data_IF_114290887424
#
_entry.id   IF_114290887424
#
_cell.length_a   1.000
_cell.length_b   1.000
_cell.length_c   1.000
_cell.angle_alpha   90.00
_cell.angle_beta   90.00
_cell.angle_gamma   90.00
#
_symmetry.space_group_name_H-M   'P 1'
#
loop_
_entity.id
_entity.type
_entity.pdbx_description
1 polymer ?
#
# COMPACT_ATOMS: atom_id res chain seq x y z
N UNK A 1 -8.08 23.62 28.87
CA UNK A 1 -8.13 23.94 27.62
C UNK A 1 -7.55 22.13 27.28
N UNK A 2 -8.81 20.69 27.71
CA UNK A 2 -8.59 19.44 28.25
C UNK A 2 -8.47 18.60 27.28
N UNK A 3 -9.22 19.19 25.87
CA UNK A 3 -9.59 18.51 25.09
C UNK A 3 -8.86 18.55 23.42
N UNK A 4 -7.89 19.25 23.64
CA UNK A 4 -7.28 20.13 22.13
C UNK A 4 -6.08 18.72 21.66
N UNK A 5 -6.32 18.61 20.31
CA UNK A 5 -5.45 17.78 20.14
C UNK A 5 -4.55 18.26 18.64
N UNK A 6 -3.53 18.76 18.60
CA UNK A 6 -2.87 18.57 17.43
C UNK A 6 -2.55 17.61 16.83
N UNK A 7 -2.33 17.40 15.05
CA UNK A 7 -2.32 16.15 14.95
C UNK A 7 -0.90 16.86 13.39
N UNK A 8 -0.06 16.45 13.25
CA UNK A 8 0.88 16.88 11.89
C UNK A 8 0.54 15.67 10.99
N UNK A 9 0.57 16.41 9.66
CA UNK A 9 0.56 15.19 8.50
C UNK A 9 -1.02 15.10 8.50
N UNK A 10 -1.68 15.57 7.37
CA UNK A 10 -3.08 15.01 6.75
C UNK A 10 -3.16 13.34 6.10
N UNK A 11 -1.96 13.16 6.21
CA UNK A 11 -1.63 11.24 5.67
C UNK A 11 -3.22 10.54 6.50
N UNK A 12 -3.03 9.07 6.06
CA UNK A 12 -3.89 8.84 6.63
C UNK A 12 -3.87 7.88 7.63
N UNK A 13 -2.88 8.06 8.37
CA UNK A 13 -2.38 7.74 9.89
C UNK A 13 -3.17 9.06 10.71
N UNK A 14 -2.66 10.06 9.80
CA UNK A 14 -3.44 11.38 10.96
C UNK A 14 -4.71 12.07 10.65
N UNK A 15 -5.20 11.53 9.34
CA UNK A 15 -7.02 11.40 8.93
C UNK A 15 -7.67 10.19 10.29
N UNK A 16 -6.63 9.56 9.81
CA UNK A 16 -7.52 8.10 10.92
C UNK A 16 -7.53 8.68 12.36
N UNK A 17 -6.54 9.24 12.78
CA UNK A 17 -6.46 9.80 14.33
C UNK A 17 -7.20 11.14 14.35
N UNK A 18 -7.83 11.82 13.89
CA UNK A 18 -8.11 12.82 13.92
C UNK A 18 -9.98 12.42 13.99
N UNK A 19 -10.19 11.71 13.02
CA UNK A 19 -11.54 11.19 13.43
C UNK A 19 -11.71 10.57 13.94
N UNK A 20 -10.92 9.61 14.86
CA UNK A 20 -11.08 8.83 16.26
C UNK A 20 -11.69 9.60 16.90
N UNK A 21 -10.02 10.54 17.36
CA UNK A 21 -10.50 11.43 18.30
C UNK A 21 -11.50 12.55 18.01
N UNK A 22 -12.20 12.89 16.89
CA UNK A 22 -13.56 13.93 16.52
C UNK A 22 -14.68 13.05 17.42
N UNK A 23 -14.32 11.66 17.04
CA UNK A 23 -15.71 10.46 17.38
C UNK A 23 -15.62 10.36 18.89
N UNK A 24 -14.44 10.61 20.41
CA UNK A 24 -14.49 10.49 21.10
C UNK A 24 -14.91 11.58 22.03
N UNK A 25 -15.14 13.36 21.26
CA UNK A 25 -14.91 14.19 21.99
C UNK A 25 -13.99 15.17 22.46
N UNK A 26 -12.77 14.90 21.54
CA UNK A 26 -11.44 15.43 20.88
C UNK A 26 -11.72 17.22 20.17
N UNK A 27 -11.04 18.20 20.27
CA UNK A 27 -11.40 19.14 19.52
C UNK A 27 -10.05 19.11 18.33
N UNK A 28 -9.62 18.58 17.24
CA UNK A 28 -8.63 18.18 16.35
C UNK A 28 -8.42 18.81 15.35
N UNK A 29 -6.85 19.66 15.25
CA UNK A 29 -6.27 20.35 14.21
C UNK A 29 -5.40 19.63 13.40
N UNK A 30 -5.72 18.82 12.04
CA UNK A 30 -4.14 18.93 11.58
C UNK A 30 -3.90 19.79 10.95
N UNK A 31 -2.30 19.76 10.71
CA UNK A 31 -1.21 20.65 9.91
C UNK A 31 -0.65 19.37 9.18
N UNK A 32 -1.17 20.34 7.74
CA UNK A 32 -0.27 19.17 6.50
C UNK A 32 0.64 20.51 5.92
N UNK A 33 1.49 19.75 5.60
CA UNK A 33 2.97 21.19 4.84
C UNK A 33 2.29 21.03 3.40
N UNK A 34 1.27 19.82 2.36
CA UNK A 34 0.82 20.24 0.95
C UNK A 34 -0.70 20.64 0.89
N UNK A 35 -0.83 21.09 -0.30
CA UNK A 35 -1.72 22.05 -0.47
C UNK A 35 -3.64 20.43 -0.84
N UNK A 36 -2.92 19.26 -0.33
CA UNK A 36 -3.81 18.19 -0.22
C UNK A 36 -3.32 17.44 0.79
N UNK A 37 -4.41 16.82 1.29
CA UNK A 37 -4.51 15.26 2.36
C UNK A 37 -4.49 14.06 1.56
N UNK A 38 -3.51 13.02 2.28
CA UNK A 38 -3.33 11.79 1.92
C UNK A 38 -1.88 11.97 2.59
N UNK A 39 -0.80 12.56 1.99
CA UNK A 39 0.78 12.67 2.36
C UNK A 39 0.86 11.50 0.90
N UNK A 40 1.52 10.00 1.47
CA UNK A 40 1.80 9.15 0.13
C UNK A 40 0.34 8.44 -0.63
N UNK A 41 -0.71 8.32 -0.12
CA UNK A 41 -2.00 8.21 -0.52
C UNK A 41 -2.25 9.42 -1.58
N UNK A 42 -1.43 9.78 -2.59
CA UNK A 42 -1.97 10.99 -3.74
C UNK A 42 -1.49 10.60 -5.19
N UNK A 43 -2.33 11.20 -6.09
CA UNK A 43 -2.04 11.28 -7.39
C UNK A 43 -2.48 12.36 -8.02
N UNK A 44 -2.00 12.57 -9.08
CA UNK A 44 -1.51 13.88 -10.00
C UNK A 44 -1.73 14.05 -11.50
N UNK A 45 -2.48 14.87 -11.86
CA UNK A 45 -2.95 14.99 -13.34
C UNK A 45 -1.93 15.62 -13.80
N UNK A 46 -2.52 15.52 -15.66
CA UNK A 46 -1.19 15.82 -16.33
C UNK A 46 -1.82 15.26 -18.07
N UNK A 47 -1.68 16.39 -18.63
CA UNK A 47 -2.79 16.64 -19.84
C UNK A 47 -3.82 15.29 -20.03
N UNK A 48 -4.32 15.50 -18.79
CA UNK A 48 -6.01 14.91 -18.71
C UNK A 48 -5.75 13.54 -17.90
N UNK A 49 -4.46 13.03 -17.81
CA UNK A 49 -4.05 11.95 -17.74
C UNK A 49 -3.56 11.78 -16.20
N UNK A 50 -4.28 10.71 -15.05
CA UNK A 50 -4.19 10.47 -13.58
C UNK A 50 -2.96 9.53 -13.11
N UNK A 51 -1.53 10.21 -12.89
CA UNK A 51 -0.53 9.33 -12.10
C UNK A 51 -1.09 9.04 -10.71
N UNK A 52 -1.61 7.54 -11.07
CA UNK A 52 -1.50 6.71 -9.10
C UNK A 52 -0.35 6.46 -8.82
N UNK A 53 0.36 7.01 -7.58
CA UNK A 53 1.48 6.65 -7.37
C UNK A 53 1.48 6.36 -5.64
N UNK A 54 0.20 6.07 -5.04
CA UNK A 54 0.12 5.59 -3.71
C UNK A 54 -0.43 4.26 -3.09
N UNK A 55 -1.60 4.21 -4.05
CA UNK A 55 -2.21 2.70 -3.90
C UNK A 55 -2.38 2.25 -4.80
N UNK A 56 -2.51 0.84 -5.33
CA UNK A 56 -2.60 -0.23 -6.08
C UNK A 56 -3.47 -1.55 -6.15
N UNK A 57 -3.72 -1.22 -4.79
CA UNK A 57 -4.74 -2.30 -4.42
C UNK A 57 -4.94 -1.70 -2.84
N UNK A 58 -6.27 -2.21 -2.33
CA UNK A 58 -6.38 -1.72 -1.05
C UNK A 58 -6.74 -3.03 0.17
N UNK A 59 -6.05 -3.53 0.96
CA UNK A 59 -6.64 -4.59 2.38
C UNK A 59 -7.70 -3.88 3.05
N UNK A 60 -8.61 -4.80 2.81
CA UNK A 60 -10.21 -4.51 3.61
C UNK A 60 -10.87 -3.82 2.79
N UNK A 61 -10.75 -3.92 1.23
CA UNK A 61 -11.72 -3.73 0.75
C UNK A 61 -12.95 -4.26 0.34
N UNK A 62 -13.32 -5.65 0.50
CA UNK A 62 -13.74 -6.17 0.76
C UNK A 62 -15.27 -6.30 2.14
N UNK A 63 -16.27 -6.22 1.87
CA UNK A 63 -17.18 -5.63 2.69
C UNK A 63 -17.73 -5.81 4.18
N UNK A 64 -17.11 -7.56 4.39
CA UNK A 64 -17.35 -8.45 5.20
C UNK A 64 -16.18 -8.61 6.07
N UNK A 65 -14.95 -7.63 5.75
CA UNK A 65 -14.17 -7.90 6.33
C UNK A 65 -13.73 -7.02 7.35
N UNK A 66 -13.40 -7.40 8.73
CA UNK A 66 -13.33 -6.68 10.13
C UNK A 66 -12.22 -4.64 9.16
N UNK A 67 -11.09 -5.07 8.46
CA UNK A 67 -10.81 -3.72 7.88
C UNK A 67 -11.48 -2.89 7.37
N UNK A 68 -12.72 -3.61 6.61
CA UNK A 68 -13.47 -2.57 5.57
C UNK A 68 -14.53 -1.70 6.52
N UNK A 69 -14.51 -2.03 7.64
CA UNK A 69 -15.47 -1.39 8.97
C UNK A 69 -14.74 -0.59 9.52
N UNK A 70 -13.68 -0.40 9.29
CA UNK A 70 -12.65 1.02 9.98
C UNK A 70 -12.60 1.64 8.79
N UNK A 71 -12.29 0.97 7.65
CA UNK A 71 -12.06 2.29 6.77
C UNK A 71 -13.51 2.95 6.19
N UNK A 72 -14.89 2.36 5.90
CA UNK A 72 -15.79 2.80 6.36
C UNK A 72 -16.42 4.16 7.90
N UNK A 73 -16.06 2.84 8.83
CA UNK A 73 -16.16 4.02 9.77
C UNK A 73 -15.01 5.37 9.91
N UNK A 74 -14.03 5.49 8.92
CA UNK A 74 -13.14 6.69 8.82
C UNK A 74 -13.62 7.31 7.27
N UNK A 75 -14.90 6.97 6.88
CA UNK A 75 -15.28 7.43 5.47
C UNK A 75 -14.49 7.14 4.37
N UNK A 76 -13.33 6.42 4.26
CA UNK A 76 -12.37 6.23 3.21
C UNK A 76 -13.52 5.80 2.13
N UNK A 77 -13.99 4.74 2.28
CA UNK A 77 -15.25 4.21 1.43
C UNK A 77 -16.28 3.90 2.23
N UNK A 78 -17.18 3.73 1.32
CA UNK A 78 -18.58 3.00 1.73
C UNK A 78 -19.25 1.96 1.40
N UNK A 79 -20.43 1.68 1.26
CA UNK A 79 -21.69 0.65 0.34
C UNK A 79 -21.68 1.27 -0.88
N UNK A 80 -21.56 2.59 -1.05
CA UNK A 80 -21.76 3.33 -2.30
C UNK A 80 -20.51 3.73 -3.03
N UNK A 81 -19.44 2.98 -2.78
CA UNK A 81 -18.18 3.65 -3.66
C UNK A 81 -17.44 1.74 -4.04
N UNK A 82 -17.74 2.14 -5.10
CA UNK A 82 -17.07 1.17 -6.34
C UNK A 82 -15.93 0.88 -5.93
N UNK A 83 -15.68 -1.02 -5.84
CA UNK A 83 -14.17 -1.00 -5.67
C UNK A 83 -13.91 -2.33 -6.92
N UNK A 84 -12.96 -1.81 -7.86
CA UNK A 84 -12.95 -2.54 -8.75
C UNK A 84 -11.65 -3.35 -8.86
N UNK A 85 -12.39 -4.88 -8.90
CA UNK A 85 -11.35 -5.95 -8.52
C UNK A 85 -10.59 -6.56 -10.12
N UNK A 86 -9.43 -6.33 -10.35
CA UNK A 86 -8.44 -7.49 -11.46
C UNK A 86 -9.16 -8.29 -11.68
N UNK A 87 -9.08 -8.95 -12.99
CA UNK A 87 -9.05 -10.14 -13.06
C UNK A 87 -7.91 -11.09 -12.86
N UNK A 88 -6.73 -10.14 -13.28
CA UNK A 88 -5.11 -10.72 -12.89
C UNK A 88 -4.81 -9.98 -11.74
N UNK A 89 -4.10 -10.59 -10.81
CA UNK A 89 -3.26 -9.49 -10.01
C UNK A 89 -1.80 -9.39 -10.60
N UNK A 90 -1.33 -10.29 -10.86
CA UNK A 90 -0.06 -10.05 -11.66
C UNK A 90 -0.26 -10.85 -12.99
N UNK A 91 0.81 -10.01 -13.98
CA UNK A 91 0.82 -10.71 -15.68
C UNK A 91 2.07 -10.59 -15.87
N UNK A 92 2.61 -11.66 -16.47
CA UNK A 92 4.56 -11.47 -16.69
C UNK A 92 4.56 -11.99 -18.56
N UNK A 93 4.95 -10.95 -19.36
CA UNK A 93 5.18 -11.45 -20.89
C UNK A 93 6.66 -11.80 -20.65
N UNK A 94 6.54 -13.63 -21.03
CA UNK A 94 7.37 -13.98 -21.53
C UNK A 94 7.41 -15.11 -22.74
N UNK A 95 8.34 -14.80 -23.31
CA UNK A 95 8.56 -15.60 -25.09
C UNK A 95 7.45 -15.17 -25.98
N UNK A 96 6.78 -13.70 -25.46
CA UNK A 96 5.99 -13.38 -26.40
C UNK A 96 4.31 -13.53 -25.88
N UNK A 97 4.08 -14.08 -24.64
CA UNK A 97 3.02 -15.16 -24.10
C UNK A 97 2.63 -14.33 -22.76
N UNK A 98 1.59 -14.22 -22.77
CA UNK A 98 0.88 -13.08 -21.26
C UNK A 98 0.24 -14.12 -20.74
N UNK A 99 1.27 -14.43 -19.22
CA UNK A 99 1.38 -15.64 -18.25
C UNK A 99 0.67 -14.21 -17.38
N UNK A 100 -0.79 -15.19 -16.67
CA UNK A 100 -1.40 -14.29 -15.78
C UNK A 100 -1.78 -15.13 -14.42
N UNK A 101 -1.68 -14.89 -13.50
CA UNK A 101 -2.07 -15.19 -12.26
C UNK A 101 -3.16 -14.16 -11.92
N UNK A 102 -4.37 -15.05 -12.26
CA UNK A 102 -5.61 -14.95 -11.92
C UNK A 102 -6.55 -14.71 -10.38
N UNK A 103 -7.14 -13.79 -10.20
CA UNK A 103 -7.87 -13.47 -9.30
C UNK A 103 -9.35 -14.75 -8.84
N UNK A 104 -9.43 -15.40 -9.94
CA UNK A 104 -10.44 -16.41 -9.72
C UNK A 104 -9.35 -17.68 -9.76
N UNK A 105 -9.13 -18.59 -8.50
CA UNK A 105 -8.24 -19.41 -8.18
C UNK A 105 -8.78 -20.72 -9.07
N UNK A 106 -9.82 -20.97 -9.69
CA UNK A 106 -9.92 -22.12 -10.53
C UNK A 106 -9.12 -21.67 -11.86
N UNK A 107 -9.67 -20.96 -12.26
CA UNK A 107 -9.13 -20.12 -13.85
C UNK A 107 -7.49 -19.79 -13.72
N UNK A 108 -7.02 -19.28 -12.23
CA UNK A 108 -5.62 -19.78 -11.88
C UNK A 108 -5.15 -21.15 -12.59
N UNK A 109 -5.85 -22.14 -11.40
CA UNK A 109 -5.17 -23.31 -11.48
C UNK A 109 -4.81 -23.87 -12.93
N UNK A 110 -5.89 -23.79 -13.66
CA UNK A 110 -5.96 -24.55 -14.81
C UNK A 110 -5.66 -23.49 -15.97
N UNK A 111 -5.27 -22.47 -16.37
CA UNK A 111 -4.09 -21.70 -17.16
C UNK A 111 -3.18 -22.00 -16.44
N UNK A 112 -2.26 -22.15 -15.43
CA UNK A 112 -1.13 -22.37 -15.58
C UNK A 112 -1.24 -24.32 -15.13
N UNK A 113 -2.36 -25.12 -15.72
CA UNK A 113 -1.84 -26.55 -15.99
C UNK A 113 -1.93 -26.54 -17.52
N UNK A 114 -2.04 -25.34 -18.33
CA UNK A 114 -2.04 -25.73 -19.86
C UNK A 114 -0.34 -25.25 -20.26
N UNK A 115 0.63 -24.83 -19.04
CA UNK A 115 1.94 -24.09 -19.88
C UNK A 115 2.95 -25.08 -19.32
N UNK A 116 3.31 -26.11 -20.61
CA UNK A 116 4.52 -26.13 -20.13
C UNK A 116 5.74 -25.71 -20.21
N UNK A 117 6.80 -26.57 -19.51
CA UNK A 117 6.65 -27.74 -18.64
C UNK A 117 5.97 -27.31 -17.58
N UNK A 118 4.84 -28.74 -17.95
CA UNK A 118 3.53 -28.55 -16.47
C UNK A 118 4.30 -29.02 -14.87
N UNK A 119 4.22 -28.12 -13.98
CA UNK A 119 4.48 -28.34 -12.58
C UNK A 119 3.26 -28.77 -11.80
N UNK A 120 2.08 -30.12 -12.43
CA UNK A 120 1.00 -29.85 -11.83
C UNK A 120 1.28 -30.41 -10.13
N UNK A 121 2.03 -30.92 -9.81
CA UNK A 121 2.02 -30.67 -8.28
C UNK A 121 2.46 -29.46 -7.66
N UNK A 122 3.02 -28.83 -8.12
CA UNK A 122 3.36 -27.22 -7.29
C UNK A 122 2.06 -26.38 -7.37
N UNK A 123 1.13 -26.48 -8.83
CA UNK A 123 0.22 -25.96 -9.16
C UNK A 123 -1.04 -25.99 -8.49
N UNK A 124 -0.96 -27.72 -8.41
CA UNK A 124 -2.32 -27.99 -7.45
C UNK A 124 -1.70 -27.71 -6.02
N UNK A 125 -0.67 -27.83 -5.61
CA UNK A 125 -0.80 -27.66 -4.09
C UNK A 125 -0.56 -25.80 -4.07
N UNK A 126 -0.42 -25.04 -4.89
CA UNK A 126 -0.37 -23.51 -4.41
C UNK A 126 -1.85 -23.27 -4.82
N UNK A 127 -2.52 -23.87 -5.58
CA UNK A 127 -3.94 -23.95 -5.57
C UNK A 127 -4.74 -23.86 -4.19
N UNK A 128 -4.45 -25.54 -3.10
CA UNK A 128 -4.54 -25.79 -2.24
C UNK A 128 -4.43 -24.50 -1.09
N UNK A 129 -3.41 -23.84 -1.13
CA UNK A 129 -2.83 -22.61 -0.32
C UNK A 129 -3.64 -21.82 -0.15
N UNK A 130 -3.91 -20.98 -1.58
CA UNK A 130 -4.52 -20.26 -1.98
C UNK A 130 -5.96 -20.73 -1.12
N UNK A 131 -6.81 -21.22 -2.21
CA UNK A 131 -8.18 -21.55 -0.96
C UNK A 131 -7.84 -21.84 0.17
N UNK A 132 -6.93 -22.29 1.29
CA UNK A 132 -7.17 -23.03 2.58
C UNK A 132 -6.72 -21.11 3.02
N UNK A 133 -6.24 -20.10 2.29
CA UNK A 133 -5.81 -18.71 2.89
C UNK A 133 -6.79 -17.81 2.22
N UNK A 134 -7.96 -18.62 1.54
CA UNK A 134 -8.79 -17.39 1.50
C UNK A 134 -9.77 -16.52 2.41
N UNK A 135 -9.77 -17.35 3.68
CA UNK A 135 -10.29 -16.82 4.91
C UNK A 135 -9.63 -16.20 5.77
N UNK A 136 -8.41 -15.86 5.16
CA UNK A 136 -7.26 -15.12 6.65
C UNK A 136 -7.45 -13.55 6.16
N UNK A 137 -8.29 -12.97 6.25
CA UNK A 137 -8.33 -11.17 6.54
C UNK A 137 -7.80 -10.53 7.53
N UNK A 138 -6.86 -9.18 6.78
CA UNK A 138 -6.32 -8.51 8.08
C UNK A 138 -6.74 -8.67 9.00
N UNK A 139 -6.18 -9.16 10.68
CA UNK A 139 -7.09 -8.85 11.85
C UNK A 139 -6.62 -7.45 12.62
N UNK A 140 -7.50 -6.52 13.26
CA UNK A 140 -7.20 -5.76 13.88
C UNK A 140 -6.77 -5.86 15.39
N UNK A 141 -5.68 -4.82 15.81
CA UNK A 141 -5.24 -4.86 17.06
C UNK A 141 -5.87 -3.82 17.63
N UNK A 142 -6.25 -3.96 19.09
CA UNK A 142 -6.12 -2.81 19.76
C UNK A 142 -4.57 -2.97 20.71
N UNK A 143 -4.43 -1.61 21.53
CA UNK A 143 -3.52 -1.09 22.30
C UNK A 143 -4.01 -1.76 23.29
N UNK A 144 -2.61 -2.07 23.74
CA UNK A 144 -2.77 -3.02 25.32
C UNK A 144 -3.04 -2.69 26.64
N UNK A 145 -4.50 -3.09 27.19
CA UNK A 145 -4.71 -2.08 28.28
C UNK A 145 -5.76 -0.80 28.28
N UNK A 146 -6.31 -0.70 27.38
CA UNK A 146 -7.49 0.26 26.74
C UNK A 146 -8.99 -0.06 27.27
N UNK A 147 -9.95 0.71 27.47
CA UNK A 147 -11.19 0.14 27.88
C UNK A 147 -12.05 0.41 26.21
N UNK A 148 -12.78 -0.53 25.67
CA UNK A 148 -12.80 -0.67 24.64
C UNK A 148 -14.54 -1.01 24.52
N UNK A 149 -15.15 -0.50 24.01
CA UNK A 149 -16.84 -0.31 23.81
C UNK A 149 -17.21 -1.85 22.89
N UNK A 150 -16.84 -1.97 21.77
CA UNK A 150 -16.52 -3.37 21.30
C UNK A 150 -15.53 -4.12 21.44
N UNK A 151 -15.58 -5.52 21.12
CA UNK A 151 -14.37 -6.11 20.87
C UNK A 151 -14.28 -7.23 19.50
N UNK A 152 -13.68 -7.56 19.21
CA UNK A 152 -13.26 -8.66 17.97
C UNK A 152 -13.81 -10.00 18.59
N UNK A 153 -14.28 -10.92 17.59
CA UNK A 153 -15.29 -11.95 18.12
C UNK A 153 -14.09 -12.98 18.50
N UNK A 154 -14.14 -13.75 19.10
CA UNK A 154 -13.51 -14.66 20.33
C UNK A 154 -13.18 -16.01 18.86
N UNK A 155 -14.10 -16.16 18.13
CA UNK A 155 -14.55 -16.91 17.13
C UNK A 155 -13.26 -16.93 15.80
N UNK A 156 -13.46 -15.79 15.95
CA UNK A 156 -12.72 -14.78 14.78
C UNK A 156 -11.16 -15.11 15.10
N UNK A 157 -11.13 -14.53 16.47
CA UNK A 157 -9.69 -14.79 16.62
C UNK A 157 -8.85 -16.13 16.26
N UNK A 158 -10.10 -17.40 17.02
CA UNK A 158 -9.35 -18.71 17.13
C UNK A 158 -9.06 -19.07 15.34
N UNK A 159 -9.95 -18.60 14.28
CA UNK A 159 -9.63 -19.05 13.39
C UNK A 159 -8.56 -18.78 12.70
N UNK A 160 -8.20 -17.01 12.69
CA UNK A 160 -7.17 -16.85 12.33
C UNK A 160 -5.83 -17.46 13.47
N UNK A 161 -5.92 -17.38 14.24
CA UNK A 161 -4.78 -18.39 14.98
C UNK A 161 -4.72 -19.80 14.14
N UNK A 162 -5.57 -20.42 14.20
CA UNK A 162 -5.70 -22.16 13.43
C UNK A 162 -4.76 -22.05 12.13
N UNK A 163 -5.46 -20.92 11.45
CA UNK A 163 -4.71 -20.31 9.93
C UNK A 163 -3.17 -20.36 10.25
N UNK A 164 -3.08 -19.19 11.12
CA UNK A 164 -1.61 -18.64 11.10
C UNK A 164 -0.73 -19.80 11.61
N UNK A 165 -1.07 -20.37 12.33
CA UNK A 165 -0.09 -22.12 12.42
C UNK A 165 -0.25 -22.89 11.33
N UNK A 166 -0.86 -22.77 10.45
CA UNK A 166 -1.30 -23.98 9.09
C UNK A 166 -0.07 -22.94 8.16
N UNK A 167 0.20 -21.62 8.30
CA UNK A 167 0.76 -20.90 7.38
C UNK A 167 2.39 -20.52 7.88
N UNK A 168 2.80 -20.78 9.05
CA UNK A 168 4.10 -21.00 9.81
C UNK A 168 4.79 -21.66 9.21
N UNK A 169 4.93 -22.39 8.53
CA UNK A 169 6.05 -23.56 7.60
C UNK A 169 6.43 -22.55 6.59
N UNK A 170 5.62 -22.26 5.73
CA UNK A 170 5.92 -20.70 5.13
C UNK A 170 6.44 -19.36 5.41
N UNK A 171 6.24 -19.63 6.75
CA UNK A 171 7.32 -18.54 7.31
C UNK A 171 8.41 -18.85 7.27
N UNK A 172 8.95 -20.22 7.29
CA UNK A 172 10.12 -19.91 7.40
C UNK A 172 11.28 -20.14 6.05
N UNK A 173 10.53 -19.71 4.86
CA UNK A 173 10.86 -19.53 3.47
C UNK A 173 10.94 -18.64 2.62
N UNK A 174 12.12 -18.07 1.93
CA UNK A 174 11.47 -16.55 1.22
C UNK A 174 10.82 -17.09 0.00
N UNK A 175 10.10 -16.08 -0.49
CA UNK A 175 9.25 -16.09 -1.90
C UNK A 175 10.05 -17.23 -3.27
N UNK A 176 11.11 -16.76 -2.81
CA UNK A 176 12.43 -17.53 -4.28
C UNK A 176 12.17 -18.81 -3.99
N UNK A 177 12.53 -19.29 -2.37
CA UNK A 177 12.57 -20.49 -1.89
C UNK A 177 11.18 -21.47 -2.19
N UNK A 178 10.44 -20.80 -2.02
CA UNK A 178 8.95 -20.98 -2.74
C UNK A 178 9.31 -21.72 -4.39
N UNK A 179 9.69 -20.42 -5.12
CA UNK A 179 9.18 -20.38 -6.52
C UNK A 179 10.34 -21.72 -7.47
N UNK A 180 10.96 -21.92 -6.62
CA UNK A 180 12.37 -23.20 -7.09
C UNK A 180 11.40 -24.59 -7.31
N UNK A 181 10.00 -24.72 -7.15
CA UNK A 181 9.12 -25.52 -7.30
C UNK A 181 8.90 -25.37 -8.29
N UNK A 182 8.85 -24.48 -9.25
CA UNK A 182 8.21 -24.23 -10.56
C UNK A 182 9.42 -24.19 -11.40
N UNK A 183 9.13 -25.14 -13.16
CA UNK A 183 10.17 -25.42 -13.77
C UNK A 183 10.41 -24.41 -14.96
N UNK A 184 8.83 -23.59 -14.62
CA UNK A 184 8.44 -22.45 -16.07
C UNK A 184 9.02 -21.04 -14.99
N UNK A 185 10.03 -20.17 -16.02
CA UNK A 185 10.34 -19.24 -15.72
C UNK A 185 9.62 -18.32 -15.58
N UNK A 186 8.80 -17.95 -15.88
CA UNK A 186 8.05 -17.03 -15.63
C UNK A 186 6.77 -17.12 -14.36
N UNK A 187 6.37 -18.43 -14.20
CA UNK A 187 5.86 -18.72 -13.34
C UNK A 187 6.42 -18.80 -11.82
N UNK A 188 7.84 -19.03 -11.84
CA UNK A 188 8.74 -18.48 -10.62
C UNK A 188 9.14 -17.05 -10.90
N UNK A 189 9.57 -16.29 -11.27
CA UNK A 189 8.99 -14.66 -11.89
C UNK A 189 8.05 -14.34 -10.94
N UNK A 190 7.13 -14.51 -11.50
CA UNK A 190 5.84 -14.30 -10.74
C UNK A 190 5.44 -14.58 -9.23
N UNK A 191 6.17 -15.69 -8.84
CA UNK A 191 5.86 -16.22 -7.35
C UNK A 191 6.63 -15.35 -6.08
N UNK A 192 7.83 -14.82 -7.07
CA UNK A 192 8.52 -13.97 -6.63
C UNK A 192 8.19 -12.47 -6.22
N UNK A 193 7.60 -11.87 -7.31
CA UNK A 193 7.45 -9.98 -7.48
C UNK A 193 5.54 -10.20 -6.81
N UNK A 194 4.80 -11.55 -6.34
CA UNK A 194 3.54 -11.22 -5.66
C UNK A 194 4.11 -10.40 -4.49
N UNK A 195 5.02 -10.53 -3.62
CA UNK A 195 5.87 -10.27 -2.37
C UNK A 195 7.14 -9.78 -2.39
N UNK A 196 7.65 -9.38 -3.63
CA UNK A 196 9.36 -9.43 -3.25
C UNK A 196 10.11 -10.83 -3.06
N UNK A 197 11.09 -11.04 -3.96
CA UNK A 197 12.23 -12.74 -3.31
C UNK A 197 11.80 -12.82 -2.29
N UNK A 198 12.98 -12.45 -1.25
CA UNK A 198 13.24 -12.15 -0.06
C UNK A 198 12.65 -12.40 0.80
N UNK A 199 11.55 -11.76 0.29
CA UNK A 199 10.08 -11.62 1.62
C UNK A 199 9.42 -13.02 1.82
N UNK A 200 8.87 -13.54 3.07
CA UNK A 200 8.65 -14.90 2.91
C UNK A 200 7.26 -15.53 2.11
N UNK A 201 7.23 -16.80 1.98
CA UNK A 201 6.48 -17.24 1.57
C UNK A 201 4.88 -17.48 1.90
N UNK A 202 5.23 -17.51 3.37
CA UNK A 202 3.45 -16.90 4.45
C UNK A 202 3.28 -15.67 3.60
N UNK A 203 3.65 -14.10 3.77
CA UNK A 203 3.36 -13.00 2.78
C UNK A 203 2.84 -13.43 1.26
N UNK A 204 3.86 -13.90 0.54
CA UNK A 204 3.69 -14.05 -1.25
C UNK A 204 1.98 -14.97 -0.96
N UNK A 205 1.48 -16.37 -0.16
CA UNK A 205 0.67 -16.51 -0.41
C UNK A 205 -0.42 -16.11 0.60
N UNK A 206 -0.38 -15.37 1.35
CA UNK A 206 -1.51 -14.07 2.05
C UNK A 206 -1.91 -13.08 1.00
N UNK A 207 -0.86 -12.50 -0.08
CA UNK A 207 -1.47 -11.65 -1.26
C UNK A 207 -2.11 -12.40 -2.39
N UNK A 208 -1.92 -13.56 -2.57
CA UNK A 208 -2.52 -14.32 -3.39
C UNK A 208 -4.18 -14.53 -2.97
N UNK A 209 -4.18 -15.28 -1.69
CA UNK A 209 -5.01 -15.79 -1.03
C UNK A 209 -5.97 -14.16 -0.70
N UNK A 210 -5.41 -13.25 -0.70
CA UNK A 210 -6.43 -11.99 -0.09
C UNK A 210 -7.02 -11.46 -1.61
N UNK A 211 -6.35 -11.47 -2.62
CA UNK A 211 -6.94 -11.09 -4.08
C UNK A 211 -7.72 -12.06 -4.54
N UNK A 212 -7.40 -13.39 -4.41
CA UNK A 212 -8.40 -14.39 -4.68
C UNK A 212 -9.64 -14.57 -3.73
N UNK A 213 -9.87 -13.78 -2.83
CA UNK A 213 -10.56 -13.70 -1.73
C UNK A 213 -11.90 -12.45 -2.14
N UNK A 214 -11.11 -11.40 -3.12
CA UNK A 214 -11.95 -10.38 -3.22
C UNK A 214 -11.25 -9.60 -2.24
N UNK A 215 -10.50 -9.34 -1.44
CA UNK A 215 -10.07 -8.64 -0.49
C UNK A 215 -8.54 -8.05 -1.45
N UNK A 216 -8.62 -7.10 -2.01
CA UNK A 216 -7.15 -6.72 -2.76
C UNK A 216 -8.17 -5.65 -4.53
N UNK A 217 -9.03 -4.79 -4.16
CA UNK A 217 -9.48 -4.11 -5.13
C UNK A 217 -9.02 -2.78 -4.69
N UNK A 218 -9.23 -1.88 -6.01
CA UNK A 218 -9.34 -0.78 -6.19
C UNK A 218 -10.14 0.25 -5.99
N UNK A 219 -10.66 1.12 -4.80
CA UNK A 219 -11.02 2.11 -4.53
C UNK A 219 -11.48 3.08 -5.56
N UNK A 220 -12.65 3.12 -5.95
CA UNK A 220 -13.37 4.30 -6.81
C UNK A 220 -12.60 5.88 -6.67
N UNK A 221 -11.81 6.58 -8.26
CA UNK A 221 -10.89 7.59 -7.55
C UNK A 221 -9.85 7.56 -7.12
N UNK A 222 -9.63 6.09 -7.00
CA UNK A 222 -8.23 6.09 -6.31
C UNK A 222 -7.88 6.50 -4.94
N UNK A 223 -6.12 6.35 -4.59
CA UNK A 223 -5.91 6.81 -3.40
C UNK A 223 -5.93 8.54 -2.74
N UNK A 224 -6.01 9.29 -4.00
CA UNK A 224 -6.16 10.53 -2.92
C UNK A 224 -7.78 11.05 -3.34
N UNK A 225 -8.75 10.00 -4.06
CA UNK A 225 -10.36 10.66 -3.44
C UNK A 225 -10.40 9.84 -1.99
N UNK A 226 -10.10 8.83 -1.77
CA UNK A 226 -9.81 8.36 -0.89
C UNK A 226 -9.86 8.89 0.45
N UNK A 227 -8.31 9.61 0.40
CA UNK A 227 -7.76 11.19 1.49
C UNK A 227 -9.03 11.80 1.58
N UNK A 228 -9.26 12.64 -0.19
CA UNK A 228 -10.65 13.50 0.33
C UNK A 228 -11.36 12.93 1.06
N UNK A 229 -12.09 11.95 0.71
CA UNK A 229 -13.23 11.59 1.66
C UNK A 229 -12.92 11.33 2.96
N UNK A 230 -12.02 10.89 3.65
CA UNK A 230 -11.48 11.03 4.71
C UNK A 230 -11.86 12.38 5.27
N UNK A 231 -10.54 13.13 5.21
CA UNK A 231 -10.36 14.75 4.95
C UNK A 231 -12.01 15.52 5.41
N UNK A 232 -12.99 15.31 4.27
CA UNK A 232 -14.12 15.63 4.51
C UNK A 232 -14.97 15.25 4.84
N UNK A 233 -14.80 13.76 5.69
CA UNK A 233 -15.07 13.64 7.06
C UNK A 233 -14.80 14.19 8.13
N UNK A 234 -13.55 14.33 8.13
CA UNK A 234 -13.02 14.70 9.50
C UNK A 234 -13.42 16.42 9.59
N UNK A 235 -13.33 17.06 9.18
CA UNK A 235 -13.93 18.43 8.67
C UNK A 235 -15.76 18.34 9.20
N UNK A 236 -16.36 17.42 8.11
CA UNK A 236 -18.03 17.45 8.76
C UNK A 236 -18.21 17.15 10.16
N UNK A 237 -17.06 16.39 11.05
CA UNK A 237 -16.98 16.26 12.31
C UNK A 237 -16.59 17.38 13.17
N UNK A 238 -16.66 18.28 12.52
CA UNK A 238 -16.24 19.63 13.23
C UNK A 238 -14.59 19.55 13.32
N UNK A 239 -13.63 18.90 12.93
CA UNK A 239 -12.20 18.83 12.83
C UNK A 239 -11.84 20.11 11.84
N UNK A 240 -10.22 20.48 12.01
CA UNK A 240 -9.89 21.89 11.05
C UNK A 240 -8.86 21.26 10.65
N UNK A 241 -8.62 21.17 9.19
CA UNK A 241 -7.55 21.40 8.71
C UNK A 241 -6.35 22.18 8.32
N UNK A 242 -5.06 22.45 8.61
CA UNK A 242 -4.68 23.43 7.70
C UNK A 242 -3.66 23.20 6.77
N UNK A 243 -3.86 23.25 5.55
CA UNK A 243 -2.68 22.77 4.51
C UNK A 243 -1.95 23.87 4.19
N UNK A 244 -0.27 23.82 3.66
CA UNK A 244 0.43 24.51 3.37
C UNK A 244 1.05 25.15 4.84
N UNK A 245 0.98 23.96 5.69
CA UNK A 245 2.01 24.81 7.11
C UNK A 245 2.82 23.35 7.30
N UNK A 246 3.97 24.06 6.89
CA UNK A 246 5.68 22.93 7.22
C UNK A 246 5.96 22.42 9.11
N UNK A 247 6.01 21.75 9.14
CA UNK A 247 6.69 21.50 10.58
C UNK A 247 8.15 20.84 10.25
N UNK A 248 9.01 21.13 10.91
CA UNK A 248 10.47 20.94 10.04
C UNK A 248 11.26 19.74 11.18
N UNK A 249 12.13 19.05 10.12
CA UNK A 249 12.56 18.01 10.41
C UNK A 249 13.93 17.34 9.41
N UNK A 250 14.29 16.13 10.03
CA UNK A 250 15.93 15.61 9.39
C UNK A 250 15.70 13.85 8.68
N UNK A 251 16.82 14.38 7.98
CA UNK A 251 16.88 13.12 6.48
C UNK A 251 18.42 12.05 7.21
N UNK A 252 18.29 10.81 6.21
CA UNK A 252 19.63 10.43 5.77
C UNK A 252 19.92 9.04 4.84
N UNK A 253 20.42 8.52 4.29
CA UNK A 253 20.52 7.52 2.44
C UNK A 253 21.01 6.02 2.62
N UNK A 254 20.99 5.77 1.08
CA UNK A 254 21.02 4.50 0.15
C UNK A 254 20.35 4.45 -1.10
N UNK A 255 20.75 3.40 -1.95
CA UNK A 255 20.52 2.98 -3.55
C UNK A 255 19.42 1.74 -4.06
N UNK A 256 19.02 1.51 -5.43
CA UNK A 256 17.75 0.96 -5.69
C UNK A 256 18.42 -0.31 -6.90
N UNK A 257 17.20 -0.97 -7.76
CA UNK A 257 17.80 -2.67 -7.87
C UNK A 257 17.00 -3.06 -9.46
N UNK A 258 15.38 -3.02 -9.50
CA UNK A 258 14.37 -3.62 -10.00
C UNK A 258 13.20 -2.88 -10.85
N UNK A 259 12.59 -3.34 -11.18
CA UNK A 259 11.49 -2.71 -12.38
C UNK A 259 9.92 -2.86 -12.58
N UNK A 260 9.19 -2.48 -11.98
CA UNK A 260 7.40 -3.16 -12.13
C UNK A 260 6.83 -2.15 -12.83
N UNK A 261 5.69 -2.49 -13.40
CA UNK A 261 4.34 -2.07 -14.42
C UNK A 261 3.03 -2.08 -13.72
N UNK A 262 2.43 -1.13 -13.76
CA UNK A 262 1.11 -1.01 -13.71
C UNK A 262 0.05 -0.02 -14.72
N UNK A 263 -1.06 -1.03 -15.13
CA UNK A 263 -1.55 -0.51 -16.12
C UNK A 263 -3.20 0.02 -15.98
N UNK A 264 -3.66 1.04 -16.28
CA UNK A 264 -4.72 1.29 -15.72
C UNK A 264 -5.80 1.52 -16.71
N UNK A 265 -5.86 0.67 -18.07
CA UNK A 265 -6.81 0.81 -19.12
C UNK A 265 -8.20 0.29 -19.20
N UNK A 266 -8.68 -0.30 -17.67
CA UNK A 266 -9.67 -0.57 -17.15
C UNK A 266 -10.27 0.27 -16.61
N UNK A 267 -10.11 1.29 -15.99
CA UNK A 267 -10.37 2.15 -15.28
C UNK A 267 -11.05 3.75 -15.89
N UNK A 268 -12.28 4.00 -16.21
CA UNK A 268 -12.42 5.11 -16.40
C UNK A 268 -12.22 6.39 -16.09
N UNK A 269 -11.96 7.46 -16.83
CA UNK A 269 -11.69 8.82 -17.06
C UNK A 269 -10.01 9.40 -16.44
N UNK A 270 -9.30 7.75 -16.19
CA UNK A 270 -7.79 7.70 -15.85
C UNK A 270 -6.92 8.56 -17.39
N UNK A 271 -7.35 8.48 -18.03
CA UNK A 271 -6.85 8.64 -19.45
C UNK A 271 -7.83 9.42 -20.37
N UNK A 272 -7.79 9.69 -21.65
CA UNK A 272 -8.25 9.98 -22.30
C UNK A 272 -8.78 9.05 -23.49
N UNK A 273 -10.12 9.04 -24.09
CA UNK A 273 -10.24 7.90 -24.73
C UNK A 273 -9.63 7.02 -25.64
N UNK A 274 -9.28 6.40 -25.91
CA UNK A 274 -8.56 5.76 -26.68
C UNK A 274 -7.33 5.16 -26.04
N UNK A 275 -6.83 5.85 -25.30
CA UNK A 275 -5.54 5.89 -24.51
C UNK A 275 -5.52 5.04 -23.18
N UNK A 276 -4.46 4.78 -22.63
CA UNK A 276 -4.02 4.08 -20.73
C UNK A 276 -2.90 4.94 -20.26
N UNK A 277 -3.42 5.43 -18.86
CA UNK A 277 -2.09 5.36 -17.74
C UNK A 277 -1.51 4.17 -17.91
N UNK A 278 0.12 4.30 -17.70
CA UNK A 278 0.77 3.36 -17.03
C UNK A 278 1.31 3.83 -15.60
N UNK A 279 1.76 3.46 -14.69
CA UNK A 279 2.49 3.67 -13.57
C UNK A 279 4.03 2.65 -13.60
N UNK A 280 4.78 3.23 -13.71
CA UNK A 280 5.76 2.43 -13.86
C UNK A 280 6.69 2.88 -12.09
N UNK A 281 7.01 2.06 -11.15
CA UNK A 281 8.04 1.57 -9.77
C UNK A 281 9.15 1.11 -9.80
N UNK A 282 10.37 1.04 -9.84
CA UNK A 282 11.85 1.06 -9.35
C UNK A 282 11.83 0.63 -7.99
N UNK A 283 12.39 -0.61 -7.57
CA UNK A 283 12.08 -0.98 -5.98
C UNK A 283 13.58 -1.58 -5.71
N UNK A 284 14.08 -1.11 -4.15
CA UNK A 284 15.10 -0.32 -3.41
C UNK A 284 15.07 0.97 -2.89
N UNK A 285 15.53 1.80 -3.04
CA UNK A 285 16.54 3.00 -2.17
C UNK A 285 16.99 4.05 -3.92
N UNK A 286 16.73 5.36 -3.48
CA UNK A 286 17.80 5.90 -4.75
C UNK A 286 18.39 7.78 -4.32
N UNK A 287 17.73 7.83 -3.32
CA UNK A 287 17.83 9.28 -3.04
C UNK A 287 19.24 9.71 -3.24
N UNK A 288 20.29 8.82 -3.16
CA UNK A 288 21.75 9.39 -3.24
C UNK A 288 21.89 9.69 -4.42
N UNK A 289 21.17 8.88 -5.57
CA UNK A 289 22.08 9.08 -6.64
C UNK A 289 21.31 10.69 -6.96
N UNK A 290 19.83 10.25 -6.75
CA UNK A 290 19.08 11.74 -7.15
C UNK A 290 19.20 13.10 -6.30
N UNK A 291 19.83 12.98 -5.01
CA UNK A 291 20.37 13.96 -4.34
C UNK A 291 21.75 14.60 -5.29
N UNK A 292 22.19 13.89 -5.14
CA UNK A 292 23.81 14.16 -6.41
C UNK A 292 23.39 14.95 -7.57
N UNK A 293 22.25 14.02 -8.43
CA UNK A 293 22.30 14.49 -9.69
C UNK A 293 21.50 16.44 -9.01
N UNK A 294 20.46 16.13 -8.05
CA UNK A 294 20.31 17.68 -7.69
C UNK A 294 20.98 18.66 -7.35
N UNK A 295 22.06 17.82 -6.18
CA UNK A 295 23.08 19.07 -5.99
C UNK A 295 24.01 19.52 -7.09
N UNK A 296 24.47 18.91 -8.07
CA UNK A 296 24.81 19.07 -8.97
C UNK A 296 24.40 20.08 -10.45
N UNK A 297 23.31 19.88 -10.08
CA UNK A 297 21.76 20.57 -11.21
C UNK A 297 21.60 19.61 -12.50
N UNK A 298 22.40 18.22 -12.32
CA UNK A 298 21.96 17.91 -13.86
C UNK A 298 20.05 16.70 -13.57
N UNK A 299 19.40 16.51 -12.19
CA UNK A 299 18.21 16.02 -12.18
C UNK A 299 17.33 16.68 -13.02
N UNK A 300 17.14 17.48 -13.73
CA UNK A 300 16.06 17.29 -14.45
C UNK A 300 16.54 17.03 -15.97
N UNK A 301 17.93 16.45 -16.59
CA UNK A 301 18.51 16.15 -17.52
C UNK A 301 18.43 14.48 -17.45
N UNK A 302 19.17 13.94 -15.92
CA UNK A 302 18.68 12.84 -15.37
C UNK A 302 17.42 12.19 -15.52
N UNK A 303 16.32 12.80 -15.28
CA UNK A 303 14.79 12.56 -15.18
C UNK A 303 14.65 12.45 -16.99
N UNK A 304 14.78 13.27 -17.90
CA UNK A 304 14.76 12.96 -19.50
C UNK A 304 15.49 11.54 -20.18
N UNK A 305 17.09 11.28 -19.42
CA UNK A 305 17.56 10.23 -19.81
C UNK A 305 17.25 8.68 -19.26
N UNK A 306 16.25 8.90 -17.95
CA UNK A 306 15.41 8.13 -17.40
C UNK A 306 13.94 7.42 -18.34
N UNK A 307 13.78 8.86 -18.91
CA UNK A 307 12.10 8.73 -19.46
C UNK A 307 12.49 8.08 -20.72
N UNK A 308 13.41 8.95 -21.68
CA UNK A 308 13.31 8.00 -23.12
C UNK A 308 13.89 6.63 -23.18
N UNK A 309 14.85 5.88 -21.99
CA UNK A 309 15.08 4.39 -21.79
C UNK A 309 14.15 4.14 -21.82
N UNK A 310 13.07 4.44 -20.47
CA UNK A 310 11.62 3.91 -20.16
C UNK A 310 11.07 3.81 -21.63
N UNK A 311 10.60 5.28 -22.45
CA UNK A 311 10.11 5.31 -23.96
C UNK A 311 10.55 3.57 -24.64
N UNK A 312 12.26 4.10 -25.34
CA UNK A 312 12.41 2.99 -25.60
C UNK A 312 12.29 1.39 -25.15
N UNK A 313 12.22 1.02 -23.83
CA UNK A 313 11.58 -0.15 -23.65
C UNK A 313 10.45 -0.51 -23.82
N UNK A 314 9.47 0.21 -23.57
CA UNK A 314 8.02 0.26 -23.77
C UNK A 314 8.07 0.07 -25.59
N UNK A 315 8.49 1.00 -26.34
CA UNK A 315 8.69 0.72 -27.80
C UNK A 315 9.10 -0.67 -28.34
N UNK A 316 9.99 -1.12 -27.76
CA UNK A 316 10.65 -2.27 -28.43
C UNK A 316 9.93 -3.63 -27.87
N UNK A 317 9.50 -3.38 -26.62
CA UNK A 317 8.60 -4.78 -26.18
C UNK A 317 7.32 -4.88 -26.75
N UNK A 318 6.37 -3.30 -26.66
CA UNK A 318 5.10 -3.55 -27.22
C UNK A 318 4.67 -3.29 -28.63
N UNK A 319 5.72 -3.25 -29.32
CA UNK A 319 5.72 -2.66 -30.77
C UNK A 319 5.29 -1.19 -31.33
N UNK A 320 5.04 -0.42 -30.44
CA UNK A 320 4.84 0.93 -30.23
C UNK A 320 5.91 2.03 -31.13
N UNK A 321 5.54 2.78 -31.91
CA UNK A 321 5.75 4.07 -32.20
C UNK A 321 6.43 5.07 -30.91
N UNK A 322 6.96 5.82 -31.03
CA UNK A 322 7.67 6.65 -30.12
C UNK A 322 6.67 7.68 -30.11
N UNK A 323 5.80 7.93 -30.89
CA UNK A 323 4.69 8.93 -30.68
C UNK A 323 3.40 8.22 -30.29
N UNK A 324 3.47 7.40 -30.43
CA UNK A 324 2.20 7.20 -29.10
C UNK A 324 2.49 6.98 -27.74
N UNK A 325 3.25 7.36 -27.22
CA UNK A 325 4.09 7.46 -25.89
C UNK A 325 4.13 9.32 -25.59
N UNK A 326 2.31 9.64 -25.46
CA UNK A 326 2.08 10.89 -25.57
C UNK A 326 2.69 11.47 -24.35
N UNK A 327 2.94 11.01 -23.30
CA UNK A 327 3.66 11.85 -21.89
C UNK A 327 4.40 10.67 -21.23
N UNK A 328 5.46 11.06 -20.39
CA UNK A 328 5.97 10.63 -19.07
C UNK A 328 6.14 11.45 -18.52
N UNK A 329 5.93 11.15 -17.20
CA UNK A 329 6.52 12.06 -15.86
C UNK A 329 7.46 10.85 -15.27
N UNK A 330 8.42 11.61 -14.12
CA UNK A 330 8.76 10.43 -13.41
C UNK A 330 8.94 11.14 -12.12
N UNK A 331 8.47 10.45 -10.97
CA UNK A 331 8.47 10.86 -9.50
C UNK A 331 9.71 10.03 -9.43
N UNK A 332 10.82 10.67 -8.43
CA UNK A 332 12.21 10.32 -7.63
C UNK A 332 11.72 10.17 -6.15
N UNK A 333 12.56 9.70 -5.38
CA UNK A 333 12.65 9.68 -4.10
C UNK A 333 12.32 11.19 -3.50
N UNK A 334 13.35 12.31 -4.00
CA UNK A 334 13.07 13.77 -4.13
C UNK A 334 12.08 14.27 -4.21
N UNK A 335 10.99 13.60 -5.28
CA UNK A 335 9.40 14.12 -5.33
C UNK A 335 8.88 13.36 -4.13
N UNK A 336 8.93 12.77 -3.78
CA UNK A 336 7.72 12.53 -2.61
C UNK A 336 8.64 12.85 -0.98
N UNK A 337 10.12 13.24 -1.02
CA UNK A 337 10.28 13.43 0.07
C UNK A 337 9.61 15.08 0.18
N UNK A 338 9.90 15.78 -0.78
CA UNK A 338 9.50 17.45 -0.84
C UNK A 338 7.94 17.27 -0.67
N UNK A 339 7.18 16.47 -1.70
CA UNK A 339 5.15 16.95 -1.36
C UNK A 339 5.07 15.66 0.00
N UNK A 340 6.17 14.60 0.52
CA UNK A 340 5.29 14.26 1.40
C UNK A 340 5.56 14.32 2.94
N UNK A 341 6.82 15.11 3.15
CA UNK A 341 7.75 15.00 4.08
C UNK A 341 8.11 13.09 4.63
N UNK A 342 8.74 12.45 3.42
CA UNK A 342 8.94 11.10 3.93
C UNK A 342 10.54 11.34 3.55
N UNK A 343 11.08 11.16 4.74
CA UNK A 343 12.83 10.77 4.94
C UNK A 343 12.88 9.57 3.80
N UNK A 344 13.73 9.91 3.16
CA UNK A 344 14.44 8.86 1.65
C UNK A 344 13.27 9.04 1.00
N UNK A 345 12.36 9.70 0.91
CA UNK A 345 11.14 9.67 0.13
C UNK A 345 10.75 7.89 0.61
N UNK A 346 10.87 7.42 1.31
CA UNK A 346 10.04 5.84 1.41
C UNK A 346 8.68 6.07 1.78
N UNK A 347 8.50 4.94 0.81
CA UNK A 347 7.13 4.75 0.80
C UNK A 347 6.30 3.83 1.19
N UNK A 348 6.73 3.09 2.33
CA UNK A 348 6.62 1.73 3.45
C UNK A 348 7.18 2.46 4.95
N UNK A 349 7.24 1.26 5.65
CA UNK A 349 8.91 1.06 6.54
C UNK A 349 9.73 1.34 6.43
N UNK A 350 10.87 1.20 6.75
CA UNK A 350 12.33 1.39 6.28
C UNK A 350 12.86 0.08 7.40
N UNK A 351 12.81 -1.16 6.88
CA UNK A 351 13.61 -2.26 7.54
C UNK A 351 15.19 -2.89 6.64
N UNK A 352 15.61 -2.83 7.86
CA UNK A 352 17.38 -2.91 7.08
C UNK A 352 17.72 -4.48 6.82
N UNK A 353 18.47 -5.13 5.73
CA UNK A 353 18.40 -5.63 5.33
C UNK A 353 19.47 -7.11 6.18
N UNK A 354 18.49 -8.11 6.28
CA UNK A 354 18.95 -8.97 7.53
C UNK A 354 18.85 -8.75 9.25
N UNK A 355 18.16 -7.24 9.65
CA UNK A 355 18.01 -7.15 10.86
C UNK A 355 16.40 -7.85 10.67
N UNK A 356 15.93 -7.74 12.15
CA UNK A 356 14.19 -8.06 12.33
C UNK A 356 13.66 -6.31 12.00
N UNK A 357 12.66 -6.98 11.73
CA UNK A 357 11.98 -5.71 11.10
C UNK A 357 11.26 -4.67 12.76
N UNK A 358 11.44 -3.25 12.42
CA UNK A 358 11.50 -2.75 13.48
C UNK A 358 9.80 -2.55 14.26
N UNK A 359 9.67 -2.06 15.27
CA UNK A 359 8.06 -1.54 15.63
C UNK A 359 8.74 -0.79 16.57
N UNK A 360 7.97 0.83 16.25
CA UNK A 360 8.54 2.16 17.23
C UNK A 360 7.21 2.47 18.04
N UNK A 361 7.49 2.94 19.32
CA UNK A 361 6.61 2.81 20.28
C UNK A 361 5.31 3.74 19.43
N UNK A 362 4.30 3.73 20.23
CA UNK A 362 3.12 4.98 19.64
C UNK A 362 2.50 5.68 20.64
N UNK A 363 3.48 5.66 21.53
CA UNK A 363 3.34 7.28 22.75
C UNK A 363 4.90 7.16 23.03
N UNK A 364 5.43 8.17 23.42
CA UNK A 364 6.41 8.56 23.80
C UNK A 364 6.61 8.15 25.35
N UNK A 365 8.11 7.61 25.53
CA UNK A 365 8.11 7.40 26.91
C UNK A 365 8.76 9.00 27.81
N UNK A 366 9.49 9.73 27.04
CA UNK A 366 9.85 11.14 27.69
C UNK A 366 8.83 12.14 27.69
N UNK A 367 8.08 12.48 26.44
CA UNK A 367 7.04 13.55 26.40
C UNK A 367 5.78 13.10 26.66
N UNK A 368 5.17 13.59 27.74
CA UNK A 368 3.98 13.72 28.28
C UNK A 368 3.23 13.91 27.12
N UNK A 369 1.86 13.22 26.79
CA UNK A 369 0.90 13.50 25.70
C UNK A 369 1.44 13.51 23.90
N UNK A 370 2.46 13.00 23.63
CA UNK A 370 3.07 12.81 22.55
C UNK A 370 2.87 11.49 21.88
N UNK A 371 2.05 11.18 21.11
CA UNK A 371 2.11 9.78 20.41
C UNK A 371 1.95 9.45 18.99
N UNK A 372 2.62 9.13 18.16
CA UNK A 372 3.09 8.45 17.19
C UNK A 372 2.15 7.95 16.04
N UNK A 373 1.65 8.06 15.48
CA UNK A 373 0.67 7.12 14.24
C UNK A 373 1.55 7.56 12.55
N UNK A 374 1.03 6.31 11.83
CA UNK A 374 2.33 6.37 10.89
C UNK A 374 2.89 5.13 9.83
N UNK A 375 2.53 4.61 8.96
CA UNK A 375 2.75 3.75 8.55
C UNK A 375 4.23 2.85 8.04
N UNK A 376 5.38 3.78 8.61
CA UNK A 376 6.25 3.71 9.52
C UNK A 376 6.91 2.58 10.95
N UNK A 377 5.69 2.78 11.80
CA UNK A 377 5.66 2.34 13.21
C UNK A 377 5.91 1.09 13.10
N UNK A 378 5.40 0.16 12.20
CA UNK A 378 5.50 -1.35 12.05
C UNK A 378 5.23 -1.69 10.87
N UNK A 379 6.59 -2.75 10.23
CA UNK A 379 6.07 -3.45 9.06
C UNK A 379 5.37 -4.70 8.66
N UNK A 380 4.89 -4.61 7.46
CA UNK A 380 5.14 -3.62 6.11
C UNK A 380 4.97 -2.44 5.81
N UNK A 381 4.07 -2.15 6.76
CA UNK A 381 3.49 -0.63 6.87
C UNK A 381 2.48 -0.63 5.68
N UNK A 382 2.16 0.29 4.36
CA UNK A 382 1.31 1.00 4.43
C UNK A 382 0.09 1.46 4.44
N UNK A 383 -0.98 1.61 3.61
CA UNK A 383 -1.92 1.90 3.91
C UNK A 383 -2.82 1.60 5.43
N UNK A 384 -3.23 0.27 5.62
CA UNK A 384 -3.47 -0.31 6.57
C UNK A 384 -2.98 -0.14 7.75
N UNK A 385 -1.55 -0.19 7.60
CA UNK A 385 -0.71 -0.11 9.23
C UNK A 385 -1.05 1.79 9.64
N UNK A 386 -1.16 2.41 8.49
CA UNK A 386 -1.37 3.81 8.64
C UNK A 386 -2.36 3.66 9.23
N UNK A 387 -3.80 3.16 8.96
CA UNK A 387 -5.06 3.42 9.94
C UNK A 387 -4.97 2.60 11.22
N UNK A 388 -4.22 1.63 11.37
CA UNK A 388 -4.45 0.98 12.68
C UNK A 388 -3.40 1.75 13.60
N UNK A 389 -2.49 2.54 13.29
CA UNK A 389 -1.57 2.89 13.86
C UNK A 389 -1.95 4.35 14.60
N UNK A 390 -3.10 5.10 13.46
CA UNK A 390 -3.78 6.52 13.83
C UNK A 390 -4.82 5.90 14.89
N UNK A 391 -5.48 4.44 14.86
CA UNK A 391 -6.31 3.88 15.85
C UNK A 391 -5.88 4.04 16.62
N UNK A 392 -4.54 3.32 17.12
CA UNK A 392 -3.93 2.84 18.32
C UNK A 392 -3.34 3.90 18.95
N UNK A 393 -3.15 4.98 18.17
CA UNK A 393 -3.02 6.32 19.17
C UNK A 393 -3.92 7.01 19.64
N UNK A 394 -5.01 6.99 19.07
CA UNK A 394 -6.26 7.47 19.94
C UNK A 394 -6.81 6.65 20.93
N UNK A 395 -6.49 5.19 20.83
CA UNK A 395 -6.55 4.12 21.72
C UNK A 395 -5.80 4.70 23.00
N UNK A 396 -4.51 4.46 22.99
CA UNK A 396 -3.26 5.41 24.20
C UNK A 396 -3.80 6.74 24.98
N UNK A 397 -4.47 7.50 23.68
CA UNK A 397 -4.92 9.13 24.53
C UNK A 397 -6.13 8.49 25.16
N UNK A 398 -6.65 8.10 24.79
CA UNK A 398 -7.95 7.39 25.61
C UNK A 398 -8.14 7.16 26.94
N UNK A 399 -6.78 5.96 26.89
CA UNK A 399 -6.44 5.07 28.04
C UNK A 399 -5.57 6.35 29.43
N UNK A 400 -5.10 7.00 28.63
CA UNK A 400 -3.83 8.20 29.61
C UNK A 400 -5.31 9.18 29.89
N UNK A 401 -6.51 9.06 29.47
CA UNK A 401 -7.55 10.02 29.64
C UNK A 401 -8.53 9.45 30.62
N UNK A 402 -8.08 7.98 31.00
CA UNK A 402 -9.18 7.08 31.53
C UNK A 402 -10.51 7.21 30.41
N UNK A 403 -10.53 7.66 29.25
CA UNK A 403 -11.32 7.28 28.66
C UNK A 403 -11.87 5.78 28.00
N UNK A 404 -13.34 5.71 27.30
CA UNK A 404 -13.75 4.44 26.77
C UNK A 404 -13.43 4.66 24.77
N UNK A 405 -12.52 3.63 24.25
CA UNK A 405 -12.76 4.09 23.16
C UNK A 405 -14.03 2.97 22.48
#
# INVERSE_FOLDING_TARGET
MKNQLTIIGAGIAGLSAGIYAQKRGFQCAIYEQHYLPGGNCTSWKRKGYTFEGGLHWLTGSKNDTPLYKEWNYLGAISPSTTIHNREAFISCIFDQQIISFYTNPERLRDRLLEIPPVDEKAIRELYKQIRRFSGMVMPIFDAPGVKLKERSSKLYLWKMLFLALQLSPFGKISAEEYAKRFKHPAIRLMVQEVAGAENKASHMLTLLASACSGDGGYPEGGSIEMAKRMATYFEKLGGKIHYSNTVEKIHLEGNYESLFLNNYASYPDYAPSGCTALTCILFGNSYDYWKKAKDNGSYSEKKKELAEKFAHMLTNHFQLSRDEIEIIDIATPLTFERYCGTYRGSWMTIDEVGKKAAIYPIKSETISNLYFAGQRIMSPGGTPVALLTGRQAVQYLCKDNNMSF
#
